data_IF_590150558548
#
_entry.id   IF_590150558548
#
_cell.length_a   1.000
_cell.length_b   1.000
_cell.length_c   1.000
_cell.angle_alpha   90.00
_cell.angle_beta   90.00
_cell.angle_gamma   90.00
#
_symmetry.space_group_name_H-M   'P 1'
#
loop_
_entity.id
_entity.type
_entity.pdbx_description
1 polymer ?
#
# COMPACT_ATOMS: atom_id res chain seq x y z
N UNK A 1 32.70 28.92 -69.45
CA UNK A 1 33.58 28.86 -68.25
C UNK A 1 32.71 28.74 -67.02
N UNK A 2 32.38 30.54 -66.76
CA UNK A 2 31.21 30.53 -65.75
C UNK A 2 30.44 29.19 -65.41
N UNK A 3 29.44 29.44 -66.43
CA UNK A 3 28.20 28.26 -66.17
C UNK A 3 28.52 26.45 -65.96
N UNK A 4 29.72 26.30 -66.09
CA UNK A 4 29.97 24.90 -65.69
C UNK A 4 30.25 25.43 -64.14
N UNK A 5 30.92 26.31 -63.83
CA UNK A 5 30.89 26.27 -62.62
C UNK A 5 29.41 26.39 -61.20
N UNK A 6 29.02 27.48 -61.85
CA UNK A 6 27.56 27.45 -61.32
C UNK A 6 26.48 26.24 -61.59
N UNK A 7 26.55 25.52 -62.05
CA UNK A 7 25.97 24.19 -62.80
C UNK A 7 26.72 22.87 -61.25
N UNK A 8 28.44 23.61 -61.31
CA UNK A 8 28.79 22.21 -60.28
C UNK A 8 28.40 22.69 -59.10
N UNK A 9 27.84 23.98 -58.50
CA UNK A 9 27.59 24.66 -57.12
C UNK A 9 26.13 23.89 -56.73
N UNK A 10 25.63 23.98 -58.11
CA UNK A 10 24.10 23.75 -58.02
C UNK A 10 23.97 22.31 -57.22
N UNK A 11 24.62 21.40 -58.35
CA UNK A 11 24.93 20.17 -58.15
C UNK A 11 25.23 19.49 -56.51
N UNK A 12 26.75 20.64 -55.97
CA UNK A 12 26.80 20.16 -54.58
C UNK A 12 25.59 20.52 -53.56
N UNK A 13 25.08 21.61 -54.04
CA UNK A 13 24.47 22.06 -52.89
C UNK A 13 22.52 21.07 -53.20
N UNK A 14 22.02 20.42 -54.03
CA UNK A 14 21.26 19.55 -54.31
C UNK A 14 21.68 18.16 -53.56
N UNK A 15 23.52 18.07 -53.51
CA UNK A 15 23.86 16.73 -52.84
C UNK A 15 23.78 16.70 -51.74
N UNK A 16 24.10 17.83 -50.89
CA UNK A 16 23.93 18.67 -49.87
C UNK A 16 22.58 18.09 -48.90
N UNK A 17 21.35 18.92 -50.14
CA UNK A 17 19.92 19.11 -49.62
C UNK A 17 19.28 17.12 -49.60
N UNK A 18 19.82 16.90 -50.21
CA UNK A 18 19.46 15.34 -50.56
C UNK A 18 19.92 14.35 -49.39
N UNK A 19 21.24 14.80 -49.01
CA UNK A 19 21.80 14.28 -47.69
C UNK A 19 21.45 14.22 -46.33
N UNK A 20 20.90 15.92 -46.18
CA UNK A 20 19.92 16.29 -45.12
C UNK A 20 18.49 15.52 -45.25
N UNK A 21 17.83 15.81 -46.13
CA UNK A 21 16.52 14.78 -46.29
C UNK A 21 16.61 13.16 -46.23
N UNK A 22 17.34 12.77 -46.71
CA UNK A 22 17.79 11.58 -46.39
C UNK A 22 18.11 11.03 -44.83
N UNK A 23 18.83 11.97 -43.86
CA UNK A 23 19.34 11.80 -42.87
C UNK A 23 18.10 11.96 -41.92
N UNK A 24 16.93 12.94 -42.48
CA UNK A 24 15.46 13.51 -41.46
C UNK A 24 14.44 12.48 -41.66
N UNK A 25 14.37 11.93 -43.16
CA UNK A 25 13.92 10.64 -43.16
C UNK A 25 14.31 9.36 -42.10
N UNK A 26 15.42 9.05 -42.52
CA UNK A 26 16.11 8.29 -41.42
C UNK A 26 15.81 8.29 -40.13
N UNK A 27 15.76 9.38 -39.28
CA UNK A 27 15.59 9.53 -38.04
C UNK A 27 13.87 9.36 -37.70
N UNK A 28 13.10 9.76 -38.54
CA UNK A 28 11.84 10.20 -38.33
C UNK A 28 11.37 8.81 -38.84
N UNK A 29 11.78 7.80 -39.55
CA UNK A 29 11.31 6.65 -39.31
C UNK A 29 11.99 5.67 -38.35
N UNK A 30 13.21 5.83 -37.89
CA UNK A 30 13.32 5.45 -35.99
C UNK A 30 12.66 5.82 -35.37
N UNK A 31 12.21 7.15 -35.30
CA UNK A 31 11.30 7.80 -34.16
C UNK A 31 10.20 6.95 -34.19
N UNK A 32 9.55 7.04 -35.54
CA UNK A 32 7.91 6.15 -35.79
C UNK A 32 7.93 4.86 -35.22
N UNK A 33 9.24 3.76 -35.86
CA UNK A 33 9.37 2.64 -34.99
C UNK A 33 9.66 2.45 -33.81
N UNK A 34 10.17 3.66 -32.91
CA UNK A 34 10.16 3.42 -31.06
C UNK A 34 8.39 3.61 -31.03
N UNK A 35 7.92 4.82 -31.16
CA UNK A 35 6.49 4.57 -31.16
C UNK A 35 5.22 4.08 -31.31
N UNK A 36 5.65 3.33 -32.69
CA UNK A 36 4.93 1.70 -32.91
C UNK A 36 5.44 0.63 -31.32
N UNK A 37 6.23 0.11 -31.59
CA UNK A 37 7.03 -0.72 -30.62
C UNK A 37 6.61 -0.22 -29.11
N UNK A 38 6.59 1.06 -28.75
CA UNK A 38 5.72 1.06 -27.49
C UNK A 38 4.18 1.04 -27.82
N UNK A 39 3.26 1.77 -28.65
CA UNK A 39 2.42 1.63 -28.54
C UNK A 39 1.93 -0.04 -28.58
N UNK A 40 2.83 -0.76 -28.97
CA UNK A 40 2.50 -2.26 -29.70
C UNK A 40 2.69 -2.84 -27.48
N UNK A 41 3.81 -2.51 -26.92
CA UNK A 41 4.02 -2.73 -25.66
C UNK A 41 2.66 -2.66 -24.55
N UNK A 42 2.44 -0.75 -24.99
CA UNK A 42 1.22 -0.51 -24.19
C UNK A 42 -0.14 -1.37 -24.35
N UNK A 43 -0.24 -1.72 -25.43
CA UNK A 43 -1.31 -2.13 -25.46
C UNK A 43 -1.50 -3.89 -25.05
N UNK A 44 -0.18 -4.58 -25.27
CA UNK A 44 0.19 -5.90 -24.92
C UNK A 44 0.16 -5.94 -22.82
N UNK A 45 0.55 -5.03 -22.14
CA UNK A 45 0.30 -4.53 -21.22
C UNK A 45 -0.78 -4.43 -20.76
N UNK A 46 -1.80 -3.68 -21.35
CA UNK A 46 -3.09 -3.12 -21.07
C UNK A 46 -3.97 -4.86 -21.32
N UNK A 47 -3.93 -5.82 -22.10
CA UNK A 47 -4.20 -6.97 -22.51
C UNK A 47 -3.94 -7.85 -21.51
N UNK A 48 -2.95 -7.69 -21.21
CA UNK A 48 -2.15 -8.68 -19.90
C UNK A 48 -2.99 -8.39 -18.74
N UNK A 49 -3.04 -6.91 -18.29
CA UNK A 49 -3.57 -6.10 -17.31
C UNK A 49 -5.29 -6.81 -17.06
N UNK A 50 -5.94 -6.64 -17.92
CA UNK A 50 -7.49 -7.26 -18.40
C UNK A 50 -7.77 -8.88 -17.92
N UNK A 51 -6.76 -9.68 -18.55
CA UNK A 51 -6.49 -10.71 -18.40
C UNK A 51 -6.48 -11.52 -16.76
N UNK A 52 -5.46 -10.42 -15.68
CA UNK A 52 -4.98 -10.69 -15.14
C UNK A 52 -6.47 -10.51 -14.38
N UNK A 53 -7.08 -9.34 -14.68
CA UNK A 53 -8.39 -8.94 -13.64
C UNK A 53 -9.16 -9.86 -14.09
N UNK A 54 -9.77 -10.39 -15.14
CA UNK A 54 -10.43 -11.85 -14.98
C UNK A 54 -10.28 -13.10 -14.45
N UNK A 55 -8.95 -13.11 -14.79
CA UNK A 55 -8.67 -14.62 -13.56
C UNK A 55 -8.88 -14.40 -12.39
N UNK A 56 -8.49 -13.12 -12.04
CA UNK A 56 -8.87 -12.67 -10.67
C UNK A 56 -9.86 -12.76 -10.23
N UNK A 57 -10.91 -12.39 -10.92
CA UNK A 57 -12.61 -12.31 -10.73
C UNK A 57 -13.11 -13.62 -10.65
N UNK A 58 -12.96 -14.62 -11.57
CA UNK A 58 -13.06 -15.90 -11.69
C UNK A 58 -12.36 -16.51 -10.63
N UNK A 59 -11.17 -16.49 -10.25
CA UNK A 59 -11.45 -17.35 -8.60
C UNK A 59 -11.57 -17.02 -7.32
N UNK A 60 -12.20 -15.06 -8.11
CA UNK A 60 -12.75 -15.00 -6.31
C UNK A 60 -14.36 -15.43 -6.68
N UNK A 61 -15.14 -15.67 -7.76
CA UNK A 61 -16.55 -16.20 -7.75
C UNK A 61 -16.42 -17.88 -7.44
N UNK A 62 -15.19 -18.13 -8.16
CA UNK A 62 -15.12 -19.87 -7.59
C UNK A 62 -14.89 -20.22 -6.24
N UNK A 63 -14.24 -19.31 -5.03
CA UNK A 63 -13.80 -19.23 -4.14
C UNK A 63 -15.10 -18.99 -3.23
N UNK A 64 -16.05 -18.29 -3.84
CA UNK A 64 -17.47 -18.07 -3.17
C UNK A 64 -18.55 -19.30 -3.27
N UNK A 65 -18.36 -20.09 -4.53
CA UNK A 65 -19.12 -21.26 -4.67
C UNK A 65 -19.05 -22.53 -3.73
N UNK A 66 -17.39 -22.88 -3.83
CA UNK A 66 -17.18 -23.57 -2.71
C UNK A 66 -17.27 -23.15 -1.19
N UNK A 67 -17.32 -22.15 -1.02
CA UNK A 67 -17.76 -21.79 0.34
C UNK A 67 -19.24 -21.88 0.25
N UNK A 68 -20.13 -21.51 -0.23
CA UNK A 68 -21.31 -21.87 -0.57
C UNK A 68 -21.77 -23.43 -0.11
N UNK A 69 -21.12 -24.33 -0.94
CA UNK A 69 -21.65 -25.84 -1.27
C UNK A 69 -20.97 -26.40 -0.06
N UNK A 70 -19.54 -25.97 0.53
CA UNK A 70 -19.33 -26.39 1.84
C UNK A 70 -20.26 -25.88 3.09
N UNK A 71 -20.75 -24.67 2.75
CA UNK A 71 -21.89 -24.30 3.99
C UNK A 71 -23.15 -25.17 3.68
N UNK A 72 -23.33 -25.49 2.78
CA UNK A 72 -24.72 -26.57 2.05
C UNK A 72 -24.40 -27.70 2.23
N UNK A 73 -23.39 -28.25 2.46
CA UNK A 73 -23.18 -29.33 3.03
C UNK A 73 -23.34 -29.54 4.47
N UNK A 74 -22.64 -28.72 5.23
CA UNK A 74 -22.47 -28.35 6.69
C UNK A 74 -24.11 -28.53 6.66
N UNK A 75 -25.09 -27.66 6.75
CA UNK A 75 -26.64 -27.60 6.50
C UNK A 75 -27.08 -29.03 6.83
N UNK A 76 -27.10 -29.35 5.27
CA UNK A 76 -27.67 -30.58 5.20
C UNK A 76 -27.21 -31.98 6.04
N UNK A 77 -26.07 -32.32 6.34
CA UNK A 77 -25.44 -33.44 7.08
C UNK A 77 -25.57 -33.39 8.72
N UNK A 78 -26.50 -32.10 8.90
CA UNK A 78 -26.72 -31.71 10.21
C UNK A 78 -27.64 -32.60 10.97
N UNK A 79 -28.48 -32.43 10.61
CA UNK A 79 -29.63 -33.97 11.17
C UNK A 79 -28.90 -35.09 11.67
N UNK A 80 -28.06 -35.83 10.52
CA UNK A 80 -27.35 -36.76 10.77
C UNK A 80 -26.34 -37.09 11.89
N UNK A 81 -25.75 -35.39 11.76
CA UNK A 81 -24.74 -35.43 12.98
C UNK A 81 -25.09 -35.18 14.39
N UNK A 82 -26.78 -34.54 14.39
CA UNK A 82 -27.46 -34.51 16.01
C UNK A 82 -27.56 -36.41 15.95
N UNK A 83 -28.37 -36.67 14.88
CA UNK A 83 -28.66 -38.20 15.61
C UNK A 83 -27.52 -39.41 15.28
N UNK A 84 -26.28 -38.91 15.34
CA UNK A 84 -25.03 -39.86 15.20
C UNK A 84 -25.49 -40.86 14.64
N UNK A 85 -25.78 -41.19 13.42
CA UNK A 85 -26.26 -42.31 12.15
C UNK A 85 -24.77 -42.65 11.53
N UNK A 86 -24.57 -43.95 11.66
CA UNK A 86 -23.47 -44.27 11.25
C UNK A 86 -21.67 -44.15 11.50
N UNK A 87 -22.00 -43.30 12.68
CA UNK A 87 -20.69 -42.86 13.17
C UNK A 87 -19.55 -41.77 12.29
N UNK A 88 -20.97 -41.05 11.81
CA UNK A 88 -20.78 -39.97 10.75
C UNK A 88 -20.40 -38.63 12.36
N UNK A 89 -18.68 -38.20 11.99
CA UNK A 89 -18.95 -36.84 13.01
C UNK A 89 -18.23 -35.75 12.34
N UNK A 90 -18.25 -34.51 12.62
CA UNK A 90 -18.40 -33.30 12.08
C UNK A 90 -16.50 -33.18 11.36
N UNK A 91 -15.69 -34.09 12.37
CA UNK A 91 -14.52 -34.45 11.18
C UNK A 91 -14.99 -35.31 9.52
N UNK A 92 -15.67 -36.20 9.63
CA UNK A 92 -15.92 -37.12 8.47
C UNK A 92 -16.59 -35.78 6.81
N UNK A 93 -17.48 -34.61 7.96
CA UNK A 93 -18.00 -33.86 7.39
C UNK A 93 -16.86 -32.81 6.56
N UNK A 94 -15.87 -32.38 7.49
CA UNK A 94 -14.46 -31.19 7.11
C UNK A 94 -13.72 -31.63 5.96
N UNK A 95 -13.78 -33.34 6.10
CA UNK A 95 -12.81 -34.10 5.13
C UNK A 95 -13.02 -33.88 4.16
N UNK A 96 -14.53 -34.06 3.80
CA UNK A 96 -15.13 -34.10 2.65
C UNK A 96 -15.57 -32.85 2.21
N UNK A 97 -15.61 -31.74 3.43
CA UNK A 97 -15.17 -30.46 2.24
C UNK A 97 -14.57 -29.88 2.06
N UNK A 98 -12.81 -30.35 2.29
CA UNK A 98 -12.05 -30.36 2.12
C UNK A 98 -10.98 -31.23 0.83
N UNK A 99 -11.66 -32.48 0.38
CA UNK A 99 -11.09 -33.00 -0.28
C UNK A 99 -12.36 -33.24 -1.66
N UNK A 100 -13.32 -32.67 -1.75
CA UNK A 100 -14.25 -32.65 -3.00
C UNK A 100 -14.07 -31.07 -3.50
N UNK A 101 -14.01 -31.07 -4.85
CA UNK A 101 -14.22 -29.80 -5.92
C UNK A 101 -15.52 -29.12 -5.43
N UNK A 102 -15.63 -28.41 -6.13
CA UNK A 102 -17.34 -27.46 -5.95
C UNK A 102 -18.36 -28.49 -6.63
N UNK A 103 -17.51 -29.05 -7.99
CA UNK A 103 -19.10 -29.80 -8.79
C UNK A 103 -19.23 -31.00 -7.92
N UNK A 104 -17.94 -31.47 -7.43
CA UNK A 104 -18.66 -32.57 -6.18
C UNK A 104 -19.21 -32.66 -5.33
N UNK A 105 -18.88 -31.57 -4.79
CA UNK A 105 -19.28 -30.85 -3.66
C UNK A 105 -21.41 -31.05 -3.67
N UNK A 106 -21.22 -30.10 -4.81
CA UNK A 106 -22.99 -29.31 -5.38
C UNK A 106 -23.09 -31.15 -5.98
N UNK A 107 -23.10 -32.05 -6.24
CA UNK A 107 -23.36 -33.23 -7.01
C UNK A 107 -23.55 -33.93 -5.74
N UNK A 108 -22.75 -33.90 -4.78
CA UNK A 108 -23.08 -34.64 -3.43
C UNK A 108 -24.43 -33.72 -2.22
N UNK A 109 -24.18 -32.75 -2.75
CA UNK A 109 -25.34 -31.58 -2.21
C UNK A 109 -27.04 -32.08 -2.65
N UNK A 110 -26.60 -31.88 -3.85
CA UNK A 110 -27.91 -32.59 -4.70
C UNK A 110 -28.24 -34.12 -4.28
N UNK A 111 -27.40 -34.87 -4.19
CA UNK A 111 -27.77 -36.33 -4.23
C UNK A 111 -28.00 -36.46 -2.79
N UNK A 112 -28.04 -35.20 -1.84
CA UNK A 112 -28.91 -35.20 -0.22
C UNK A 112 -30.06 -34.78 -0.19
N UNK A 113 -30.44 -33.27 -1.44
CA UNK A 113 -31.68 -32.50 -0.97
C UNK A 113 -33.13 -32.94 -0.89
N UNK A 114 -32.93 -34.75 -1.29
CA UNK A 114 -34.29 -35.62 -1.24
C UNK A 114 -34.09 -36.33 -0.25
N UNK A 115 -33.42 -36.65 0.60
CA UNK A 115 -33.03 -37.53 1.42
C UNK A 115 -32.60 -37.57 2.98
N UNK A 116 -33.61 -38.29 3.66
CA UNK A 116 -33.22 -37.57 5.20
C UNK A 116 -32.68 -39.13 5.98
N UNK A 117 -32.85 -38.90 7.26
CA UNK A 117 -32.41 -40.84 8.47
C UNK A 117 -30.88 -41.09 7.73
N UNK A 118 -31.40 -42.74 7.73
CA UNK A 118 -30.39 -43.30 7.32
C UNK A 118 -30.10 -43.35 5.55
N UNK A 119 -31.08 -42.95 4.98
CA UNK A 119 -30.68 -43.03 3.70
C UNK A 119 -29.70 -41.53 3.13
N UNK A 120 -30.20 -40.35 4.29
CA UNK A 120 -28.94 -39.33 4.01
C UNK A 120 -27.58 -39.61 4.25
N UNK A 121 -27.42 -40.56 6.18
CA UNK A 121 -26.48 -40.83 6.26
C UNK A 121 -25.45 -41.72 5.68
N UNK A 122 -26.13 -42.45 4.65
CA UNK A 122 -25.21 -43.49 4.21
C UNK A 122 -24.49 -42.68 2.90
N UNK A 123 -25.37 -41.74 1.98
CA UNK A 123 -24.98 -40.82 1.11
C UNK A 123 -23.53 -40.35 1.11
N UNK A 124 -23.69 -39.30 3.09
CA UNK A 124 -22.74 -38.53 3.39
C UNK A 124 -21.70 -39.86 3.65
N UNK A 125 -21.20 -40.79 4.10
CA UNK A 125 -20.36 -41.85 3.93
C UNK A 125 -20.20 -42.23 3.49
N UNK A 126 -20.55 -42.73 1.77
CA UNK A 126 -20.61 -42.89 0.28
C UNK A 126 -19.91 -41.30 -0.42
N UNK A 127 -19.78 -40.32 0.54
CA UNK A 127 -19.46 -39.40 -0.36
C UNK A 127 -18.11 -38.71 -0.50
N UNK A 128 -17.03 -39.44 -0.83
CA UNK A 128 -15.55 -39.64 -1.16
C UNK A 128 -15.87 -40.27 -2.45
N UNK A 129 -16.79 -40.87 -3.15
CA UNK A 129 -16.80 -41.90 -4.13
C UNK A 129 -18.12 -41.19 -5.11
N UNK A 130 -18.04 -39.92 -5.36
CA UNK A 130 -19.41 -39.42 -5.79
C UNK A 130 -19.26 -39.65 -7.21
N UNK A 131 -17.87 -39.83 -8.05
CA UNK A 131 -18.36 -39.97 -9.25
C UNK A 131 -18.29 -41.29 -9.83
N UNK A 132 -18.25 -42.58 -8.68
CA UNK A 132 -18.85 -43.63 -8.83
C UNK A 132 -20.49 -43.42 -9.40
N UNK A 133 -20.91 -43.50 -10.75
CA UNK A 133 -22.55 -43.24 -10.67
C UNK A 133 -23.39 -44.99 -10.97
N UNK A 134 -22.50 -46.15 -10.18
CA UNK A 134 -23.23 -47.33 -10.22
C UNK A 134 -23.14 -47.65 -8.83
N UNK A 135 -23.74 -46.80 -7.45
CA UNK A 135 -24.28 -47.29 -6.67
C UNK A 135 -25.76 -46.91 -6.93
N UNK A 136 -26.47 -48.18 -7.52
CA UNK A 136 -27.68 -48.33 -7.09
C UNK A 136 -28.30 -48.96 -5.67
N UNK A 137 -29.07 -48.26 -4.95
CA UNK A 137 -29.56 -48.09 -3.91
C UNK A 137 -30.18 -49.73 -3.85
N UNK A 138 -29.87 -50.58 -3.51
CA UNK A 138 -30.22 -52.03 -3.42
C UNK A 138 -31.29 -51.23 -2.09
N UNK A 139 -32.61 -51.66 -1.93
CA UNK A 139 -33.42 -50.98 -0.71
C UNK A 139 -33.41 -52.55 -0.29
N UNK A 140 -32.49 -53.02 0.40
CA UNK A 140 -32.98 -53.97 1.62
C UNK A 140 -33.64 -53.98 2.27
N UNK A 141 -35.15 -54.03 2.42
CA UNK A 141 -36.15 -53.77 3.17
C UNK A 141 -35.81 -54.60 4.69
N UNK A 142 -35.48 -54.43 5.21
CA UNK A 142 -35.24 -54.96 7.27
C UNK A 142 -36.61 -54.83 7.63
N UNK A 143 -37.69 -55.41 7.48
CA UNK A 143 -38.41 -55.58 8.13
C UNK A 143 -38.48 -56.17 9.67
N UNK A 144 -38.33 -55.68 10.75
CA UNK A 144 -37.67 -56.10 11.73
C UNK A 144 -39.17 -55.31 12.87
N UNK A 145 -40.14 -55.91 13.55
CA UNK A 145 -41.45 -55.21 14.34
C UNK A 145 -41.05 -54.83 15.73
N UNK A 146 -41.49 -53.61 16.39
CA UNK A 146 -41.23 -53.38 17.45
C UNK A 146 -42.41 -54.87 18.31
N UNK A 147 -41.45 -55.24 19.44
CA UNK A 147 -42.18 -55.87 20.52
C UNK A 147 -41.77 -55.55 21.73
N UNK A 148 -42.13 -55.31 23.03
CA UNK A 148 -41.31 -54.53 24.26
C UNK A 148 -41.44 -56.45 25.25
N UNK A 149 -40.48 -55.99 26.32
CA UNK A 149 -40.12 -56.93 27.09
C UNK A 149 -39.36 -57.94 27.27
N UNK A 150 -39.08 -58.22 28.98
CA UNK A 150 -38.03 -59.16 28.98
C UNK A 150 -36.88 -59.42 29.98
N UNK A 151 -36.38 -58.60 30.85
CA UNK A 151 -35.85 -59.27 32.12
C UNK A 151 -34.97 -60.45 32.50
N UNK A 152 -33.88 -60.15 33.07
CA UNK A 152 -32.97 -61.17 34.20
C UNK A 152 -31.57 -61.76 33.30
N UNK A 153 -30.66 -61.19 33.80
CA UNK A 153 -29.75 -61.73 34.34
C UNK A 153 -28.87 -63.18 33.43
N UNK A 154 -27.77 -63.99 33.71
CA UNK A 154 -26.52 -63.92 34.09
C UNK A 154 -24.89 -63.98 33.99
N UNK A 155 -24.15 -63.25 34.34
CA UNK A 155 -22.51 -64.27 34.60
C UNK A 155 -21.53 -64.14 33.24
N UNK A 156 -20.19 -63.64 33.83
CA UNK A 156 -18.98 -64.56 33.21
C UNK A 156 -17.92 -63.11 32.68
N UNK A 157 -17.11 -62.77 33.27
CA UNK A 157 -15.67 -63.63 33.50
C UNK A 157 -15.46 -64.16 32.78
N UNK A 158 -14.06 -63.43 32.12
CA UNK A 158 -12.86 -62.87 32.95
C UNK A 158 -12.07 -62.11 31.95
N UNK A 159 -11.18 -60.94 32.55
CA UNK A 159 -9.50 -60.82 31.88
C UNK A 159 -9.25 -60.63 30.64
N UNK A 160 -7.80 -60.32 30.17
CA UNK A 160 -7.22 -59.01 30.97
C UNK A 160 -6.07 -58.42 29.78
N UNK A 161 -5.43 -57.05 29.81
CA UNK A 161 -4.49 -56.55 29.32
C UNK A 161 -4.41 -56.34 27.87
N UNK A 162 -3.50 -55.13 27.60
CA UNK A 162 -3.40 -54.07 27.90
C UNK A 162 -2.72 -53.10 27.39
N UNK A 163 -2.14 -51.75 27.73
CA UNK A 163 -1.72 -50.19 27.13
C UNK A 163 -0.80 -50.98 26.82
N UNK A 164 0.08 -50.20 25.79
CA UNK A 164 1.17 -49.54 25.55
C UNK A 164 1.25 -48.22 23.62
N UNK A 165 1.36 -46.94 24.33
CA UNK A 165 1.58 -46.07 23.55
C UNK A 165 2.67 -46.47 22.81
N UNK A 166 3.12 -46.26 21.44
CA UNK A 166 3.83 -45.72 20.52
C UNK A 166 3.75 -44.62 19.69
N UNK A 167 3.92 -43.51 20.21
CA UNK A 167 3.90 -41.65 19.14
C UNK A 167 4.81 -41.80 18.12
N UNK A 168 4.47 -41.70 16.90
CA UNK A 168 5.60 -40.97 15.72
C UNK A 168 4.29 -39.41 15.16
N UNK A 169 4.75 -38.65 15.52
CA UNK A 169 4.42 -37.17 15.55
C UNK A 169 4.51 -36.81 14.29
N UNK A 170 4.07 -36.75 13.45
CA UNK A 170 4.10 -35.90 11.55
C UNK A 170 3.36 -34.81 11.93
N UNK A 171 3.11 -33.85 12.24
CA UNK A 171 2.24 -32.80 12.77
C UNK A 171 2.76 -31.78 11.75
N UNK A 172 1.41 -32.58 10.49
CA UNK A 172 1.47 -31.24 9.16
C UNK A 172 0.33 -29.72 10.27
N UNK A 173 1.51 -28.74 9.76
CA UNK A 173 1.50 -27.82 10.92
C UNK A 173 0.21 -26.70 10.35
N UNK A 174 -1.13 -26.45 10.27
CA UNK A 174 -1.78 -25.79 10.40
C UNK A 174 -2.04 -24.78 11.70
N UNK A 175 -1.25 -23.80 11.63
CA UNK A 175 -1.19 -22.85 12.38
C UNK A 175 -2.02 -22.19 12.11
N UNK A 176 -3.12 -22.24 13.16
CA UNK A 176 -4.27 -20.47 13.49
C UNK A 176 -3.47 -19.62 13.73
N UNK A 177 -3.18 -18.50 13.02
CA UNK A 177 -2.85 -17.42 12.77
C UNK A 177 -2.77 -16.70 14.43
N UNK A 178 -1.72 -16.74 14.58
CA UNK A 178 -1.31 -16.38 15.83
C UNK A 178 -1.94 -14.80 15.83
N UNK A 179 -2.88 -14.29 17.24
CA UNK A 179 -2.57 -12.38 16.70
C UNK A 179 -1.62 -11.82 16.69
N UNK A 180 -1.43 -10.83 16.49
CA UNK A 180 0.24 -10.07 16.48
C UNK A 180 -0.03 -9.33 18.14
N UNK A 181 0.78 -9.46 19.09
CA UNK A 181 0.98 -9.02 20.43
C UNK A 181 1.45 -7.77 20.16
N UNK A 182 1.07 -6.98 20.94
CA UNK A 182 1.64 -5.47 20.83
C UNK A 182 2.76 -5.01 21.19
N UNK A 183 3.66 -5.93 21.29
CA UNK A 183 5.56 -5.97 21.39
C UNK A 183 5.64 -6.96 20.78
N UNK A 184 5.42 -8.06 19.52
CA UNK A 184 5.69 -8.33 18.44
C UNK A 184 5.81 -7.11 17.27
N UNK A 185 4.30 -6.93 17.42
CA UNK A 185 4.16 -5.06 16.28
C UNK A 185 5.26 -4.15 16.46
N UNK A 186 5.60 -3.90 17.55
CA UNK A 186 6.85 -2.78 17.99
C UNK A 186 7.78 -3.13 17.70
N UNK A 187 8.53 -4.67 17.92
CA UNK A 187 9.74 -5.70 17.62
C UNK A 187 9.83 -5.37 15.78
N UNK A 188 8.39 -5.76 15.40
CA UNK A 188 8.48 -5.60 13.56
C UNK A 188 8.76 -4.54 13.02
N UNK A 189 8.25 -3.28 13.85
CA UNK A 189 8.50 -1.41 13.53
C UNK A 189 10.18 -1.52 13.86
N UNK A 190 10.51 -2.05 15.07
CA UNK A 190 12.06 -1.73 15.20
C UNK A 190 13.17 -2.30 13.98
N UNK A 191 12.60 -3.47 14.17
CA UNK A 191 13.36 -4.49 12.65
C UNK A 191 13.11 -3.95 11.57
N UNK A 192 12.35 -3.53 11.35
CA UNK A 192 11.84 -3.19 9.69
C UNK A 192 12.96 -1.85 9.83
N UNK A 193 13.08 -1.09 10.63
CA UNK A 193 13.57 0.35 10.85
C UNK A 193 15.20 -0.06 10.89
N UNK A 194 16.05 -0.47 11.67
CA UNK A 194 16.91 -0.95 12.20
C UNK A 194 17.58 -1.81 10.20
N UNK A 195 17.10 -2.64 9.97
CA UNK A 195 17.28 -3.13 8.71
C UNK A 195 16.78 -2.71 7.34
N UNK A 196 16.92 -1.76 7.20
CA UNK A 196 16.54 -1.18 5.94
C UNK A 196 16.68 -2.31 4.62
N UNK A 197 15.40 -2.04 3.20
CA UNK A 197 15.53 -2.28 2.05
C UNK A 197 17.17 -2.50 1.74
N UNK A 198 17.39 -3.52 0.94
CA UNK A 198 18.65 -3.71 1.11
C UNK A 198 19.64 -4.59 1.21
N UNK A 199 19.74 -5.32 2.69
CA UNK A 199 20.14 -6.41 2.97
C UNK A 199 19.86 -7.24 2.96
N UNK A 200 20.74 -8.64 2.78
CA UNK A 200 20.72 -9.75 2.20
C UNK A 200 19.62 -10.30 3.18
N UNK A 201 19.11 -11.32 3.14
CA UNK A 201 17.95 -12.07 4.15
C UNK A 201 17.24 -11.31 4.76
N UNK A 202 16.85 -9.82 4.64
CA UNK A 202 15.79 -8.94 5.57
C UNK A 202 15.09 -9.39 6.31
N UNK A 203 14.09 -10.68 5.84
CA UNK A 203 13.14 -10.76 6.81
C UNK A 203 13.29 -12.27 7.94
N UNK A 204 14.35 -12.95 7.05
CA UNK A 204 14.88 -13.58 7.79
C UNK A 204 14.99 -13.03 9.18
N UNK A 205 16.63 -12.16 8.85
CA UNK A 205 17.24 -11.12 10.00
C UNK A 205 16.11 -10.67 11.12
N UNK A 206 14.93 -10.13 10.41
CA UNK A 206 13.99 -10.01 11.39
C UNK A 206 12.79 -11.06 11.79
N UNK A 207 13.03 -11.57 11.16
CA UNK A 207 12.33 -12.91 12.05
C UNK A 207 12.82 -13.25 13.43
N UNK A 208 14.13 -13.60 13.11
CA UNK A 208 15.11 -13.82 14.21
C UNK A 208 15.24 -12.51 15.34
N UNK A 209 15.26 -11.28 14.99
CA UNK A 209 15.18 -9.83 15.80
C UNK A 209 13.93 -10.17 16.46
N UNK A 210 12.66 -10.74 16.11
CA UNK A 210 11.64 -10.48 16.66
C UNK A 210 11.56 -11.77 17.72
N UNK A 211 12.14 -13.07 17.29
CA UNK A 211 12.63 -14.10 18.13
C UNK A 211 11.22 -14.72 18.29
N UNK A 212 10.09 -14.70 18.33
CA UNK A 212 8.59 -15.47 18.33
C UNK A 212 8.44 -16.56 17.38
N UNK A 213 9.45 -16.90 16.48
CA UNK A 213 9.50 -18.19 15.88
C UNK A 213 8.40 -17.99 14.36
N UNK A 214 7.64 -16.79 14.01
CA UNK A 214 7.02 -16.20 13.49
C UNK A 214 7.66 -16.44 12.06
N UNK A 215 7.25 -16.98 10.74
CA UNK A 215 7.68 -17.45 9.48
C UNK A 215 8.03 -15.99 8.70
N UNK A 216 8.92 -16.40 7.75
CA UNK A 216 9.45 -14.88 7.05
C UNK A 216 7.81 -14.12 6.23
N UNK A 217 6.97 -15.43 5.82
CA UNK A 217 6.05 -14.94 5.19
C UNK A 217 5.10 -13.96 6.16
N UNK A 218 4.77 -14.59 7.38
CA UNK A 218 3.74 -13.87 8.80
C UNK A 218 4.83 -12.86 8.68
N UNK A 219 6.22 -12.22 8.62
CA UNK A 219 6.80 -11.43 9.13
C UNK A 219 6.18 -10.21 7.59
N UNK A 220 6.33 -10.70 6.35
CA UNK A 220 6.09 -9.83 5.71
C UNK A 220 5.14 -9.26 5.19
N UNK A 221 3.85 -10.74 5.93
CA UNK A 221 2.39 -9.99 6.04
C UNK A 221 2.44 -8.90 6.58
N UNK A 222 2.39 -8.90 8.01
CA UNK A 222 2.48 -8.36 8.69
C UNK A 222 3.11 -6.92 8.72
N UNK A 223 3.97 -6.79 8.00
CA UNK A 223 5.39 -5.50 7.79
C UNK A 223 4.03 -5.42 6.66
N UNK A 224 3.23 -5.70 5.93
CA UNK A 224 2.15 -4.97 4.51
C UNK A 224 0.85 -4.80 5.43
N UNK A 225 0.25 -5.65 6.51
CA UNK A 225 -0.84 -5.22 7.17
C UNK A 225 -1.27 -4.52 8.37
N UNK A 226 0.46 -4.27 8.66
CA UNK A 226 0.19 -3.83 10.48
C UNK A 226 0.86 -2.59 10.31
N UNK A 227 2.05 -2.62 9.57
CA UNK A 227 3.09 -1.25 9.40
C UNK A 227 2.94 -0.34 8.22
N UNK A 228 2.35 -0.72 7.19
CA UNK A 228 2.10 -0.18 5.75
C UNK A 228 0.16 -0.44 5.53
N UNK A 229 -0.37 -0.15 7.01
CA UNK A 229 -2.25 0.54 6.46
C UNK A 229 -1.53 1.68 7.11
N UNK A 230 -1.99 2.41 5.62
CA UNK A 230 -2.31 3.92 5.51
C UNK A 230 -3.35 3.96 6.75
N UNK A 231 -3.35 5.08 7.61
CA UNK A 231 -4.48 5.20 8.37
C UNK A 231 -5.63 5.68 7.51
N UNK A 232 -6.58 4.74 7.97
CA UNK A 232 -8.04 4.52 7.55
C UNK A 232 -8.29 5.99 7.02
N UNK A 233 -8.70 6.32 5.45
CA UNK A 233 -8.69 8.12 5.23
C UNK A 233 -10.20 8.45 5.95
N UNK A 234 -10.84 7.56 6.62
CA UNK A 234 -12.03 8.04 7.29
C UNK A 234 -11.32 8.35 8.58
N UNK A 235 -10.37 8.30 9.28
CA UNK A 235 -9.75 8.93 10.48
C UNK A 235 -8.80 9.40 10.39
N UNK A 236 -8.12 9.28 9.28
CA UNK A 236 -6.91 10.39 8.96
C UNK A 236 -7.56 12.23 9.43
N UNK A 237 -8.85 12.21 8.78
CA UNK A 237 -8.90 13.47 9.48
C UNK A 237 -9.25 13.98 10.39
N UNK A 238 -10.05 13.04 11.49
CA UNK A 238 -9.70 13.46 13.13
C UNK A 238 -8.54 13.05 13.69
N UNK A 239 -7.65 12.62 13.00
CA UNK A 239 -6.65 12.49 13.53
C UNK A 239 -5.34 13.59 12.92
N UNK A 240 -5.66 14.25 12.50
CA UNK A 240 -5.29 15.66 11.55
C UNK A 240 -5.88 17.05 12.48
N UNK A 241 -6.98 16.80 12.59
CA UNK A 241 -7.93 17.61 14.00
C UNK A 241 -7.60 17.51 15.56
N UNK A 242 -7.05 16.48 15.27
CA UNK A 242 -6.76 16.11 16.86
C UNK A 242 -5.06 16.44 17.53
N UNK A 243 -4.35 16.38 16.16
CA UNK A 243 -2.93 16.89 15.97
C UNK A 243 -2.69 18.67 15.46
N UNK A 244 -3.49 19.19 15.53
CA UNK A 244 -3.45 20.65 15.82
C UNK A 244 -4.01 21.20 17.22
N UNK A 245 -3.01 22.03 17.70
CA UNK A 245 -2.56 23.28 19.11
C UNK A 245 -4.08 23.87 18.66
N UNK A 246 -4.58 23.71 19.48
CA UNK A 246 -5.89 25.02 19.84
C UNK A 246 -5.62 26.25 19.36
N UNK A 247 -6.04 26.75 18.54
CA UNK A 247 -5.36 28.20 18.00
C UNK A 247 -6.36 29.15 19.24
N UNK A 248 -4.78 29.70 19.78
CA UNK A 248 -5.24 30.36 20.79
C UNK A 248 -6.68 32.26 20.28
N UNK A 249 -7.25 31.76 21.62
CA UNK A 249 -8.31 32.84 21.04
C UNK A 249 -8.40 34.56 20.90
N UNK A 250 -8.18 34.56 19.64
CA UNK A 250 -8.30 36.36 19.32
C UNK A 250 -9.15 36.91 19.68
N UNK A 251 -10.00 37.52 20.57
CA UNK A 251 -10.53 38.23 20.91
C UNK A 251 -10.73 39.45 20.28
N UNK A 252 -10.80 39.37 18.98
CA UNK A 252 -11.16 40.80 18.36
C UNK A 252 -12.39 41.56 17.90
N UNK A 253 -12.48 42.05 18.79
CA UNK A 253 -14.16 43.20 18.81
C UNK A 253 -15.00 43.27 17.09
N UNK A 254 -14.90 42.87 16.25
CA UNK A 254 -16.10 43.36 15.42
C UNK A 254 -17.06 41.92 15.21
N UNK A 255 -17.99 42.64 15.25
CA UNK A 255 -19.22 42.40 15.43
C UNK A 255 -20.50 43.28 15.79
N UNK A 256 -20.31 44.47 15.40
CA UNK A 256 -21.70 45.06 15.69
C UNK A 256 -22.32 45.51 14.08
N UNK A 257 -22.94 44.64 13.57
CA UNK A 257 -24.08 45.38 12.50
C UNK A 257 -24.97 46.33 13.41
N UNK A 258 -24.83 47.12 13.15
CA UNK A 258 -25.61 48.16 13.45
C UNK A 258 -26.99 48.30 12.94
N UNK A 259 -28.10 47.63 13.69
CA UNK A 259 -29.57 48.21 13.21
C UNK A 259 -29.97 49.04 14.09
N UNK A 260 -30.19 50.23 13.92
CA UNK A 260 -30.85 51.69 14.88
C UNK A 260 -32.19 51.87 14.56
N UNK A 261 -32.96 51.34 14.73
CA UNK A 261 -34.44 52.29 15.09
C UNK A 261 -34.52 53.72 15.85
N UNK A 262 -35.03 54.51 15.32
CA UNK A 262 -35.36 55.65 15.91
C UNK A 262 -35.58 55.77 17.51
N UNK A 263 -35.28 57.11 18.38
CA UNK A 263 -36.29 58.14 18.24
C UNK A 263 -35.27 59.48 18.56
N UNK A 264 -35.70 60.47 17.99
CA UNK A 264 -35.77 62.21 18.55
C UNK A 264 -34.69 62.99 18.09
N UNK A 265 -34.94 63.81 17.40
CA UNK A 265 -34.51 64.97 16.94
C UNK A 265 -34.53 66.34 17.55
N UNK A 266 -34.45 67.76 17.82
CA UNK A 266 -33.49 68.58 17.51
C UNK A 266 -32.11 68.93 18.09
N UNK A 267 -31.04 69.83 18.23
CA UNK A 267 -30.61 70.79 17.98
C UNK A 267 -29.37 71.43 17.74
N UNK A 268 -28.88 72.20 16.96
CA UNK A 268 -27.94 73.42 16.46
C UNK A 268 -26.59 73.12 17.21
N UNK A 269 -25.52 72.62 15.82
CA UNK A 269 -23.98 73.51 15.38
C UNK A 269 -23.90 74.88 16.53
N UNK A 270 -22.63 74.67 16.62
CA UNK A 270 -21.65 75.16 16.66
C UNK A 270 -20.21 74.96 15.70
N UNK A 271 -19.92 75.97 15.16
CA UNK A 271 -18.55 75.63 14.33
C UNK A 271 -17.36 75.20 15.53
N UNK A 272 -15.62 74.47 15.06
CA UNK A 272 -15.27 75.25 14.78
C UNK A 272 -13.32 74.66 15.09
N UNK A 273 -12.75 74.71 14.64
CA UNK A 273 -11.28 74.95 14.61
C UNK A 273 -9.65 73.72 15.06
N UNK A 274 -9.08 73.23 14.35
CA UNK A 274 -7.89 73.92 14.58
C UNK A 274 -7.15 72.55 15.02
N UNK A 275 -5.77 72.33 14.21
CA UNK A 275 -4.43 72.01 14.51
C UNK A 275 -3.80 70.91 15.20
N UNK A 276 -2.59 70.24 15.74
CA UNK A 276 -1.32 70.32 14.69
C UNK A 276 -0.68 69.23 15.53
N UNK A 277 0.47 68.47 14.55
CA UNK A 277 0.94 68.69 13.81
C UNK A 277 1.89 67.60 13.25
N UNK A 278 2.49 67.59 12.07
CA UNK A 278 3.64 66.90 11.40
C UNK A 278 4.89 66.70 12.02
N UNK A 279 5.76 65.61 11.81
CA UNK A 279 6.99 65.96 10.77
C UNK A 279 7.80 64.37 10.04
N UNK A 280 7.62 64.67 8.85
CA UNK A 280 8.59 63.58 8.56
C UNK A 280 10.70 63.67 8.43
N UNK A 281 10.75 62.75 7.98
CA UNK A 281 12.37 63.17 7.36
C UNK A 281 13.00 61.15 6.95
N UNK A 282 13.57 61.30 6.10
CA UNK A 282 14.57 60.31 5.10
C UNK A 282 16.25 60.41 5.39
N UNK A 283 16.81 59.86 5.15
CA UNK A 283 17.76 59.72 4.19
C UNK A 283 19.16 58.58 4.35
N UNK A 284 19.14 57.73 3.49
CA UNK A 284 20.67 57.28 2.67
C UNK A 284 22.04 57.37 3.59
N UNK A 285 22.78 56.36 2.88
CA UNK A 285 24.20 56.61 2.74
C UNK A 285 25.00 55.22 3.06
N UNK A 286 25.74 54.68 1.63
CA UNK A 286 27.26 53.95 1.06
C UNK A 286 28.24 53.60 1.36
N UNK A 287 29.15 53.77 0.93
CA UNK A 287 30.21 51.75 0.81
C UNK A 287 31.69 52.71 0.66
N UNK A 288 32.38 51.84 1.05
CA UNK A 288 33.76 51.51 0.56
C UNK A 288 35.12 50.41 1.21
N UNK A 289 35.99 50.72 0.61
CA UNK A 289 37.23 49.48 1.07
C UNK A 289 38.60 50.08 1.55
N UNK A 290 39.23 49.04 1.95
CA UNK A 290 40.96 49.21 2.04
C UNK A 290 41.62 48.04 3.12
N UNK A 291 42.62 47.71 2.44
CA UNK A 291 43.03 47.08 1.48
C UNK A 291 44.15 46.20 2.24
N UNK A 292 44.67 45.38 1.22
CA UNK A 292 46.12 44.52 1.20
C UNK A 292 46.89 43.35 2.07
N UNK A 293 47.23 42.26 1.18
CA UNK A 293 48.57 41.67 1.24
C UNK A 293 48.38 40.77 2.27
N UNK A 294 48.87 39.43 1.88
CA UNK A 294 50.29 37.89 1.86
C UNK A 294 50.75 37.79 2.80
N UNK A 295 50.65 36.26 3.24
CA UNK A 295 51.84 35.66 3.94
C UNK A 295 51.16 33.88 4.43
N UNK A 296 51.43 32.94 3.48
CA UNK A 296 51.77 31.39 3.06
C UNK A 296 51.85 30.89 4.64
N UNK A 297 50.82 30.25 5.17
CA UNK A 297 51.29 28.61 5.34
C UNK A 297 50.08 27.79 5.79
N UNK A 298 49.51 26.56 5.58
CA UNK A 298 49.06 25.67 6.11
C UNK A 298 49.55 25.50 7.53
N UNK A 299 48.72 24.72 8.53
CA UNK A 299 47.54 23.47 8.49
C UNK A 299 46.76 23.82 9.28
N UNK A 300 45.38 23.62 9.33
CA UNK A 300 44.47 23.12 9.90
C UNK A 300 43.62 24.00 10.84
N UNK A 301 42.13 23.11 11.00
CA UNK A 301 41.60 23.30 12.30
C UNK A 301 40.39 24.47 12.52
N UNK A 302 39.22 24.84 11.55
CA UNK A 302 38.25 25.40 12.49
C UNK A 302 37.67 26.52 13.40
N UNK A 303 37.22 27.48 13.14
CA UNK A 303 36.32 28.37 13.84
C UNK A 303 35.50 28.95 12.76
N UNK A 304 33.80 28.89 12.94
CA UNK A 304 33.53 30.62 12.44
C UNK A 304 33.09 31.19 11.02
N UNK A 305 32.15 29.87 10.89
CA UNK A 305 30.92 30.62 9.32
C UNK A 305 29.68 30.52 9.83
N UNK A 306 28.72 31.48 9.57
CA UNK A 306 27.96 31.32 9.97
C UNK A 306 26.89 30.35 9.65
N UNK A 307 26.44 29.67 10.17
CA UNK A 307 25.08 28.74 9.49
C UNK A 307 24.17 28.18 8.96
N UNK A 308 23.62 29.79 9.12
CA UNK A 308 22.56 30.29 8.00
C UNK A 308 22.75 31.80 6.90
N UNK A 309 24.04 31.63 6.78
CA UNK A 309 24.54 32.23 5.82
C UNK A 309 24.92 31.61 4.78
N UNK A 310 24.13 31.68 3.19
CA UNK A 310 24.28 31.44 2.32
C UNK A 310 25.22 31.86 1.01
N UNK A 311 26.45 31.24 0.77
CA UNK A 311 27.22 31.66 -0.28
C UNK A 311 26.48 31.62 -1.73
N UNK A 312 27.23 32.72 -2.55
CA UNK A 312 26.61 32.54 -3.63
C UNK A 312 27.17 31.23 -4.50
N UNK A 313 28.41 30.24 -4.16
CA UNK A 313 28.71 28.92 -4.39
C UNK A 313 27.58 27.71 -4.02
N UNK A 314 27.04 27.78 -2.90
CA UNK A 314 26.52 27.29 -1.96
C UNK A 314 25.27 27.22 -2.47
N UNK A 315 23.97 28.60 -3.06
CA UNK A 315 23.63 28.99 -3.71
C UNK A 315 23.17 27.91 -5.24
N UNK A 316 24.06 28.51 -6.06
CA UNK A 316 24.52 27.83 -7.07
C UNK A 316 24.20 26.11 -7.06
N UNK A 317 25.39 25.82 -6.34
CA UNK A 317 25.85 24.18 -6.16
C UNK A 317 24.05 23.57 -5.74
N UNK A 318 23.25 24.50 -4.78
CA UNK A 318 21.94 23.87 -4.66
C UNK A 318 21.18 23.82 -5.77
N UNK A 319 20.85 24.90 -6.47
CA UNK A 319 20.21 25.11 -7.99
C UNK A 319 20.35 23.95 -8.57
N UNK A 320 22.23 23.97 -8.77
CA UNK A 320 22.57 22.77 -9.87
C UNK A 320 22.24 21.06 -9.30
N UNK A 321 22.11 20.76 -8.18
CA UNK A 321 21.58 19.50 -7.21
C UNK A 321 20.60 19.56 -7.34
N UNK A 322 19.84 20.46 -7.15
CA UNK A 322 18.11 20.08 -7.57
C UNK A 322 17.54 19.93 -8.92
N UNK A 323 18.35 20.76 -9.89
CA UNK A 323 17.82 19.88 -11.21
C UNK A 323 18.50 18.48 -11.34
N UNK A 324 19.97 18.18 -11.26
CA UNK A 324 20.70 16.92 -11.27
C UNK A 324 19.90 15.73 -10.82
N UNK A 325 19.37 16.24 -9.38
CA UNK A 325 18.24 15.05 -8.52
C UNK A 325 16.74 15.57 -8.60
N UNK A 326 16.30 15.10 -9.75
CA UNK A 326 14.69 15.71 -9.93
C UNK A 326 13.56 14.86 -8.51
N UNK A 327 12.57 15.58 -8.59
CA UNK A 327 11.35 15.10 -7.65
C UNK A 327 11.43 13.79 -7.46
N UNK A 328 11.70 12.51 -8.56
CA UNK A 328 11.30 10.69 -8.26
C UNK A 328 13.01 10.19 -7.75
N UNK A 329 13.76 10.89 -7.55
CA UNK A 329 14.91 10.32 -6.64
C UNK A 329 15.19 9.84 -5.79
N UNK A 330 15.25 8.73 -5.45
CA UNK A 330 15.59 8.10 -4.35
C UNK A 330 16.61 8.35 -3.47
N UNK A 331 16.48 9.24 -2.45
CA UNK A 331 17.34 9.67 -1.38
C UNK A 331 18.34 10.75 -2.07
N UNK A 332 17.23 11.64 -2.84
CA UNK A 332 17.07 13.26 -3.72
C UNK A 332 18.23 14.12 -2.57
N UNK A 333 17.56 14.19 -1.18
CA UNK A 333 18.02 15.52 -0.21
C UNK A 333 19.38 14.92 0.35
N UNK A 334 19.84 13.80 -0.09
CA UNK A 334 21.02 13.04 0.76
C UNK A 334 21.95 13.39 -0.17
N UNK A 335 21.54 13.47 -1.88
CA UNK A 335 22.83 13.95 -2.72
C UNK A 335 22.73 15.48 -2.55
N UNK A 336 21.40 15.79 -2.82
CA UNK A 336 21.82 17.08 -2.91
C UNK A 336 22.55 17.80 -1.55
N UNK A 337 22.42 17.28 -0.48
CA UNK A 337 23.26 17.33 0.85
C UNK A 337 25.10 17.56 0.19
N UNK A 338 24.90 16.47 0.15
CA UNK A 338 26.79 16.20 -0.66
C UNK A 338 27.20 16.65 -1.64
N UNK A 339 26.20 17.35 -2.72
CA UNK A 339 26.67 18.27 -3.65
C UNK A 339 26.75 19.83 -3.21
N UNK A 340 26.42 20.16 -1.82
CA UNK A 340 26.33 21.36 -1.30
C UNK A 340 27.39 21.45 0.04
N UNK A 341 28.76 22.14 0.11
CA UNK A 341 29.52 22.01 0.66
C UNK A 341 29.24 22.74 1.98
N UNK A 342 28.98 22.11 2.87
CA UNK A 342 29.65 22.57 4.29
C UNK A 342 27.66 23.02 4.87
N UNK A 343 26.89 22.42 4.05
CA UNK A 343 25.30 22.38 4.16
C UNK A 343 24.61 21.25 4.62
N UNK A 344 23.68 20.94 5.58
CA UNK A 344 22.76 20.01 5.86
C UNK A 344 21.85 19.80 4.91
N UNK A 345 21.09 18.72 4.99
CA UNK A 345 20.23 18.11 4.05
C UNK A 345 18.75 19.17 4.82
N UNK A 346 18.62 19.28 6.35
CA UNK A 346 17.57 20.00 6.16
C UNK A 346 17.97 21.93 5.94
N UNK A 347 19.24 22.22 6.12
CA UNK A 347 18.88 24.05 5.55
C UNK A 347 19.09 23.70 4.14
N UNK A 348 19.58 22.73 3.28
CA UNK A 348 19.15 22.50 1.83
C UNK A 348 17.31 22.49 1.66
N UNK A 349 16.61 21.49 2.49
CA UNK A 349 15.38 21.90 2.10
C UNK A 349 14.49 23.20 2.78
N UNK A 350 15.41 23.71 3.75
CA UNK A 350 14.73 25.17 4.40
C UNK A 350 15.08 26.31 3.16
N UNK A 351 16.22 26.34 2.71
CA UNK A 351 16.00 26.93 1.20
C UNK A 351 15.56 26.96 0.41
N UNK A 352 15.26 25.68 -0.37
CA UNK A 352 14.48 25.10 -1.03
C UNK A 352 13.02 25.56 -0.90
N UNK A 353 12.54 25.36 0.37
CA UNK A 353 11.13 26.46 0.50
C UNK A 353 11.11 27.69 0.21
N UNK A 354 12.04 28.06 0.95
CA UNK A 354 12.34 29.96 0.98
C UNK A 354 12.30 30.30 -0.94
N UNK A 355 12.74 29.41 -1.60
CA UNK A 355 12.97 30.01 -3.34
C UNK A 355 11.80 29.59 -3.83
N UNK A 356 11.03 28.32 -3.28
CA UNK A 356 9.54 28.06 -4.25
C UNK A 356 8.66 28.88 -3.39
N UNK A 357 8.90 30.07 -2.23
CA UNK A 357 8.20 30.78 -2.05
C UNK A 357 8.41 32.56 -2.61
N UNK A 358 9.80 32.49 -2.91
CA UNK A 358 9.93 33.39 -3.61
C UNK A 358 9.59 33.37 -4.74
N UNK A 359 9.23 32.33 -5.76
CA UNK A 359 8.60 31.99 -7.02
C UNK A 359 6.95 32.55 -6.89
N UNK A 360 6.65 31.96 -5.80
CA UNK A 360 5.33 31.85 -5.61
C UNK A 360 4.82 33.53 -5.17
N UNK A 361 5.41 33.94 -4.60
CA UNK A 361 4.81 35.34 -4.60
C UNK A 361 5.61 36.79 -5.73
N UNK A 362 6.29 36.13 -6.69
CA UNK A 362 7.05 36.70 -7.72
C UNK A 362 6.22 36.30 -9.06
N UNK A 363 5.26 35.55 -8.63
CA UNK A 363 4.45 35.15 -9.99
C UNK A 363 3.57 36.53 -9.57
N UNK A 364 3.23 37.79 -10.72
CA UNK A 364 2.11 38.28 -10.24
C UNK A 364 0.97 37.85 -10.57
N UNK A 365 -0.65 38.07 -10.03
CA UNK A 365 -2.03 37.81 -10.20
C UNK A 365 -2.09 38.30 -11.80
N UNK A 366 -2.32 37.24 -12.81
CA UNK A 366 -2.52 37.74 -14.46
C UNK A 366 -3.96 37.01 -14.08
#
# INVERSE_FOLDING_TARGET
IQKRKDDEKAKKLQKKEAKVMAKRQQEEAAAAAIEEEKRRKEEEAKRAAEAAQLHKRAKEREKKLLRKERSRLRVLSAPVLSQRLLGISDEHVEDLCMSLNTEQLRKLCDKMENKEGMALAKVIKNGSNIDDDKIEIEEEEVQVAVKQNGHIEANGHVEANGHVEAKVDTATHEKKEKPWSKEEIDMLRKGTTKFPKGTSQRWEVISEYIGTGRSVEEILKATKTVLLQKPDSAKAFDSFLENRKPAASINSPLSTREELGEPIIPTKAHEDNNSTKTETAEQNGKTKENNNSNGNSEPAAASGSDPDGWSAVQERALVQALKTFPKETNQRWERVATAVPGKTMNQCKKKFADLKDVIRTKKPTA
#
